data_IF_273472042070
#
_entry.id   IF_273472042070
#
_cell.length_a   1.000
_cell.length_b   1.000
_cell.length_c   1.000
_cell.angle_alpha   90.00
_cell.angle_beta   90.00
_cell.angle_gamma   90.00
#
_symmetry.space_group_name_H-M   'P 1'
#
loop_
_entity.id
_entity.type
_entity.pdbx_description
1 polymer ?
#
# COMPACT_ATOMS: atom_id res chain seq x y z
N UNK A 1 -44.07 -53.36 -39.01
CA UNK A 1 -43.77 -53.13 -40.57
C UNK A 1 -43.23 -51.94 -40.82
N UNK A 2 -41.88 -51.36 -41.12
CA UNK A 2 -41.08 -51.87 -41.83
C UNK A 2 -41.16 -51.77 -43.49
N UNK A 3 -40.48 -51.37 -43.93
CA UNK A 3 -39.26 -51.10 -44.62
C UNK A 3 -38.38 -49.99 -44.69
N UNK A 4 -37.19 -49.31 -44.33
CA UNK A 4 -35.40 -49.74 -44.37
C UNK A 4 -35.47 -48.90 -45.97
N UNK A 5 -34.13 -48.82 -46.67
CA UNK A 5 -33.21 -48.07 -45.74
C UNK A 5 -31.96 -47.14 -46.79
N UNK A 6 -31.39 -46.09 -46.54
CA UNK A 6 -30.23 -45.75 -47.49
C UNK A 6 -29.43 -46.78 -48.06
N UNK A 7 -28.76 -45.62 -48.93
CA UNK A 7 -27.84 -45.95 -49.87
C UNK A 7 -27.13 -44.92 -50.78
N UNK A 8 -25.78 -45.56 -50.64
CA UNK A 8 -24.47 -44.10 -50.73
C UNK A 8 -23.17 -44.50 -51.57
N UNK A 9 -22.44 -43.95 -52.19
CA UNK A 9 -21.09 -43.62 -52.97
C UNK A 9 -20.28 -43.01 -53.25
N UNK A 10 -19.27 -42.67 -53.35
CA UNK A 10 -17.65 -42.31 -54.34
C UNK A 10 -17.74 -41.04 -54.58
N UNK A 11 -16.74 -39.54 -54.72
CA UNK A 11 -15.53 -39.46 -54.70
C UNK A 11 -14.82 -39.89 -56.12
N UNK A 12 -13.29 -39.51 -56.70
CA UNK A 12 -12.62 -37.84 -55.71
C UNK A 12 -12.03 -37.22 -56.78
N UNK A 13 -10.40 -36.90 -56.23
CA UNK A 13 -9.78 -35.87 -56.90
C UNK A 13 -10.23 -34.46 -57.80
N UNK A 14 -8.74 -33.13 -57.91
CA UNK A 14 -7.17 -33.79 -57.84
C UNK A 14 -6.87 -31.94 -57.97
N UNK A 15 -5.39 -31.78 -57.74
CA UNK A 15 -4.52 -30.62 -58.07
C UNK A 15 -4.10 -30.03 -59.15
N UNK A 16 -3.45 -29.01 -59.22
CA UNK A 16 -2.86 -27.53 -58.28
C UNK A 16 -2.42 -26.82 -59.31
N UNK A 17 -2.28 -25.25 -59.27
CA UNK A 17 -1.24 -24.10 -59.28
C UNK A 17 -1.64 -22.67 -58.71
N UNK A 18 -0.68 -22.52 -58.47
CA UNK A 18 0.39 -20.95 -58.50
C UNK A 18 -0.01 -19.43 -59.46
N UNK A 19 -0.12 -18.24 -58.07
CA UNK A 19 0.24 -16.94 -57.93
C UNK A 19 0.77 -16.42 -59.73
N UNK A 20 0.72 -14.93 -59.06
CA UNK A 20 0.97 -13.84 -59.46
C UNK A 20 0.27 -12.49 -59.03
N UNK A 21 1.09 -11.03 -59.18
CA UNK A 21 0.80 -10.06 -58.86
C UNK A 21 1.10 -9.06 -60.28
N UNK A 22 0.99 -7.48 -60.02
CA UNK A 22 0.74 -6.19 -58.88
C UNK A 22 -0.69 -6.08 -59.18
N UNK A 23 -0.65 -4.29 -59.08
CA UNK A 23 0.30 -3.22 -59.39
C UNK A 23 0.14 -2.45 -58.76
N UNK A 24 0.36 -0.91 -58.38
CA UNK A 24 0.06 0.49 -57.66
C UNK A 24 0.56 1.75 -58.48
N UNK A 25 -0.69 3.12 -58.41
CA UNK A 25 0.48 4.05 -58.30
C UNK A 25 -0.47 5.27 -57.41
N UNK A 26 0.20 6.11 -57.42
CA UNK A 26 -0.16 7.28 -56.24
C UNK A 26 -1.09 8.99 -56.80
N UNK A 27 -1.90 9.68 -56.46
CA UNK A 27 -1.39 10.76 -56.12
C UNK A 27 -2.44 11.43 -55.08
N UNK A 28 -1.29 12.62 -54.44
CA UNK A 28 -1.80 13.10 -53.02
C UNK A 28 -2.69 14.33 -53.40
N UNK A 29 -4.10 14.99 -53.06
CA UNK A 29 -4.23 16.00 -52.90
C UNK A 29 -5.22 16.63 -51.49
N UNK A 30 -4.53 17.25 -51.13
CA UNK A 30 -5.04 18.07 -49.48
C UNK A 30 -6.08 17.99 -48.52
N UNK A 31 -6.46 17.80 -47.44
CA UNK A 31 -7.22 17.82 -46.43
C UNK A 31 -8.32 18.68 -46.25
N UNK A 32 -9.44 18.52 -46.87
CA UNK A 32 -10.15 20.00 -45.86
C UNK A 32 -11.32 19.42 -45.18
N UNK A 33 -11.60 20.23 -43.88
CA UNK A 33 -12.62 19.32 -43.17
C UNK A 33 -13.86 19.88 -43.07
N UNK A 34 -14.74 18.65 -43.72
CA UNK A 34 -16.25 19.08 -43.60
C UNK A 34 -16.64 18.94 -42.64
N UNK A 35 -17.71 19.94 -41.80
CA UNK A 35 -18.34 20.01 -40.88
C UNK A 35 -19.84 18.77 -41.47
N UNK A 36 -20.37 18.15 -40.36
CA UNK A 36 -21.59 17.38 -40.73
C UNK A 36 -22.35 17.97 -39.77
N UNK A 37 -23.48 18.34 -40.66
CA UNK A 37 -25.18 18.92 -39.98
C UNK A 37 -25.78 17.42 -39.91
N UNK A 38 -26.43 17.76 -38.29
CA UNK A 38 -27.96 16.79 -37.86
C UNK A 38 -29.17 17.53 -38.39
N UNK A 39 -29.81 16.21 -38.81
CA UNK A 39 -31.27 17.20 -39.00
C UNK A 39 -32.07 16.70 -37.74
N UNK A 40 -32.86 17.75 -37.83
CA UNK A 40 -33.83 18.51 -36.42
C UNK A 40 -34.62 16.99 -36.23
N UNK A 41 -34.88 16.98 -34.80
CA UNK A 41 -35.51 16.09 -33.86
C UNK A 41 -36.73 16.92 -33.84
N UNK A 42 -38.05 16.24 -34.03
CA UNK A 42 -39.47 16.64 -33.50
C UNK A 42 -39.87 15.39 -32.41
N UNK A 43 -39.90 16.29 -31.12
CA UNK A 43 -40.41 15.36 -30.39
C UNK A 43 -41.78 16.22 -29.45
N UNK A 44 -42.96 14.95 -29.89
CA UNK A 44 -44.31 15.17 -29.51
C UNK A 44 -44.43 14.02 -27.99
N UNK A 45 -44.69 14.76 -27.09
CA UNK A 45 -45.21 14.03 -26.09
C UNK A 45 -46.68 13.59 -26.31
N UNK A 46 -46.96 12.80 -25.77
CA UNK A 46 -48.65 12.24 -25.35
C UNK A 46 -48.89 11.98 -23.67
N UNK A 47 -49.71 11.82 -22.99
CA UNK A 47 -50.02 11.37 -21.80
C UNK A 47 -50.80 10.22 -21.91
N UNK A 48 -50.18 9.01 -20.91
CA UNK A 48 -51.03 8.38 -20.36
C UNK A 48 -50.86 7.56 -19.07
N UNK A 49 -51.76 7.58 -18.19
CA UNK A 49 -52.29 7.66 -16.67
C UNK A 49 -52.51 5.59 -16.27
N UNK A 50 -51.86 5.18 -15.61
CA UNK A 50 -52.00 4.05 -14.48
C UNK A 50 -51.50 2.26 -14.77
N UNK A 51 -50.93 2.26 -14.04
CA UNK A 51 -51.72 0.34 -13.26
C UNK A 51 -51.54 0.33 -12.31
N UNK A 52 -52.01 -0.64 -11.54
CA UNK A 52 -51.81 -0.97 -10.29
C UNK A 52 -51.14 -2.16 -9.75
N UNK A 53 -50.51 -2.06 -8.18
CA UNK A 53 -50.38 -3.38 -8.09
C UNK A 53 -50.08 -4.74 -8.49
N UNK A 54 -48.50 -4.98 -8.38
CA UNK A 54 -48.30 -6.98 -8.06
C UNK A 54 -47.06 -6.67 -6.89
N UNK A 55 -47.61 -6.86 -5.61
CA UNK A 55 -46.64 -7.62 -4.86
C UNK A 55 -46.54 -9.22 -5.01
N UNK A 56 -45.15 -9.67 -4.61
CA UNK A 56 -44.64 -11.31 -4.53
C UNK A 56 -43.25 -11.12 -4.57
N UNK A 57 -43.29 -12.92 -3.70
CA UNK A 57 -41.87 -12.44 -3.62
C UNK A 57 -41.05 -13.43 -4.33
N UNK A 58 -39.51 -13.19 -4.92
CA UNK A 58 -38.65 -14.38 -4.80
C UNK A 58 -37.53 -13.95 -3.89
N UNK A 59 -37.30 -15.25 -3.36
CA UNK A 59 -36.10 -15.40 -2.01
C UNK A 59 -34.89 -16.13 -3.39
N UNK A 60 -34.14 -15.11 -3.77
CA UNK A 60 -32.95 -15.92 -4.59
C UNK A 60 -32.00 -15.98 -3.76
N UNK A 61 -30.89 -16.93 -3.88
CA UNK A 61 -30.34 -17.66 -2.74
C UNK A 61 -28.91 -16.60 -3.30
N UNK A 62 -28.19 -15.64 -2.43
CA UNK A 62 -26.97 -15.73 -2.54
C UNK A 62 -25.95 -17.01 -1.90
N UNK A 63 -25.61 -17.23 -3.09
CA UNK A 63 -24.10 -18.45 -3.03
C UNK A 63 -23.28 -18.25 -4.31
N UNK A 64 -22.84 -17.13 -5.05
CA UNK A 64 -22.07 -16.95 -6.08
C UNK A 64 -20.79 -15.83 -5.52
N UNK A 65 -20.28 -15.91 -4.38
CA UNK A 65 -19.26 -15.35 -4.23
C UNK A 65 -18.07 -16.08 -4.45
N UNK A 66 -17.90 -15.32 -6.10
CA UNK A 66 -16.78 -15.72 -6.72
C UNK A 66 -15.67 -15.04 -5.91
N UNK A 67 -14.65 -16.04 -5.45
CA UNK A 67 -13.53 -15.79 -5.12
C UNK A 67 -12.65 -15.54 -6.29
N UNK A 68 -11.87 -14.11 -5.81
CA UNK A 68 -11.23 -13.22 -7.39
C UNK A 68 -9.85 -13.83 -6.51
N UNK A 69 -9.44 -14.24 -5.27
CA UNK A 69 -8.15 -14.44 -5.12
C UNK A 69 -8.03 -15.97 -5.48
N UNK A 70 -8.99 -17.07 -5.95
CA UNK A 70 -8.46 -18.04 -6.12
C UNK A 70 -8.24 -18.36 -7.76
N UNK A 71 -7.78 -17.23 -9.01
CA UNK A 71 -8.06 -17.38 -10.16
C UNK A 71 -6.43 -16.98 -10.73
N UNK A 72 -5.78 -18.22 -9.95
CA UNK A 72 -4.28 -18.12 -10.32
C UNK A 72 -4.07 -18.35 -11.42
N UNK A 73 -3.00 -16.73 -12.22
CA UNK A 73 -2.91 -16.64 -13.42
C UNK A 73 -1.20 -16.63 -13.58
N UNK A 74 -0.52 -18.00 -14.14
CA UNK A 74 0.60 -17.87 -14.42
C UNK A 74 1.23 -16.48 -15.56
N UNK A 75 1.85 -15.78 -14.42
CA UNK A 75 2.64 -14.71 -15.15
C UNK A 75 4.22 -15.41 -15.63
N UNK A 76 4.60 -16.03 -16.73
CA UNK A 76 5.56 -16.31 -17.59
C UNK A 76 5.97 -14.73 -17.77
N UNK A 77 7.38 -14.97 -18.90
CA UNK A 77 8.34 -14.04 -19.51
C UNK A 77 9.34 -13.26 -18.21
N UNK A 78 10.27 -13.56 -18.28
CA UNK A 78 11.67 -13.64 -18.50
C UNK A 78 12.40 -12.19 -18.39
N UNK A 79 13.67 -12.22 -18.63
CA UNK A 79 14.80 -11.43 -19.33
C UNK A 79 15.34 -10.36 -18.13
N UNK A 80 16.12 -10.54 -17.57
CA UNK A 80 17.85 -9.92 -17.86
C UNK A 80 19.14 -11.00 -16.56
N UNK A 81 19.58 -11.63 -17.26
CA UNK A 81 20.78 -12.15 -16.92
C UNK A 81 21.98 -11.46 -18.13
N UNK A 82 22.92 -10.20 -17.41
CA UNK A 82 23.92 -10.34 -18.59
C UNK A 82 25.20 -9.49 -18.02
N UNK A 83 26.00 -10.15 -16.79
CA UNK A 83 26.95 -10.00 -16.65
C UNK A 83 27.83 -11.54 -16.26
N UNK A 84 28.37 -12.42 -16.37
CA UNK A 84 29.39 -12.04 -17.43
C UNK A 84 30.82 -11.81 -17.50
N UNK A 85 31.45 -12.73 -16.30
CA UNK A 85 33.16 -12.84 -16.45
C UNK A 85 32.91 -14.08 -16.01
N UNK A 86 33.18 -15.36 -16.05
CA UNK A 86 33.83 -16.46 -15.80
C UNK A 86 34.71 -16.71 -16.14
N UNK A 87 35.54 -16.08 -15.02
CA UNK A 87 36.96 -16.59 -14.50
C UNK A 87 37.61 -17.67 -14.13
N UNK A 88 38.69 -18.53 -14.30
CA UNK A 88 39.46 -19.41 -14.59
C UNK A 88 40.19 -19.35 -13.20
N UNK A 89 39.92 -20.12 -12.53
CA UNK A 89 40.78 -20.70 -11.16
C UNK A 89 42.17 -21.24 -11.49
N UNK A 90 42.99 -20.71 -11.85
CA UNK A 90 44.56 -21.27 -11.95
C UNK A 90 44.99 -21.57 -10.72
N UNK A 91 44.65 -22.88 -10.27
CA UNK A 91 45.60 -23.51 -9.20
C UNK A 91 46.96 -23.16 -9.06
N UNK A 92 47.42 -22.33 -8.35
CA UNK A 92 49.44 -22.32 -7.97
C UNK A 92 50.04 -22.72 -6.71
N UNK A 93 50.71 -23.20 -6.65
CA UNK A 93 50.82 -24.40 -5.24
C UNK A 93 52.14 -23.11 -4.32
N UNK A 94 51.86 -24.08 -3.14
CA UNK A 94 52.88 -23.07 -1.95
C UNK A 94 53.95 -23.21 -2.58
N UNK A 95 54.69 -21.78 -1.95
CA UNK A 95 56.54 -22.19 -1.37
C UNK A 95 56.28 -21.29 -0.26
N UNK A 96 57.30 -21.85 0.75
CA UNK A 96 57.65 -21.08 2.07
C UNK A 96 58.77 -20.47 1.67
N UNK A 97 58.44 -19.14 1.92
CA UNK A 97 59.88 -18.02 2.98
C UNK A 97 59.50 -16.85 3.96
N UNK A 98 59.78 -17.27 4.99
CA UNK A 98 59.99 -15.78 6.08
C UNK A 98 61.78 -15.67 5.72
N UNK A 99 61.84 -14.10 6.72
CA UNK A 99 61.14 -13.49 7.55
C UNK A 99 61.56 -11.97 7.01
N UNK A 100 60.67 -10.84 7.64
CA UNK A 100 60.59 -9.83 7.89
C UNK A 100 60.28 -8.95 9.04
N UNK A 101 61.25 -8.40 9.26
CA UNK A 101 60.84 -7.99 11.10
C UNK A 101 60.30 -6.35 10.90
N UNK A 102 59.15 -6.24 11.63
CA UNK A 102 58.64 -4.80 11.57
C UNK A 102 57.46 -5.14 12.70
N UNK A 103 57.57 -4.28 13.35
CA UNK A 103 56.06 -3.63 14.55
C UNK A 103 55.33 -2.69 13.95
N UNK A 104 54.23 -3.15 14.00
CA UNK A 104 52.90 -2.28 13.85
C UNK A 104 51.95 -2.78 15.09
N UNK A 105 50.96 -2.01 14.88
CA UNK A 105 50.07 -2.41 16.44
C UNK A 105 49.23 -3.91 16.11
N UNK A 106 48.70 -4.14 17.30
CA UNK A 106 47.78 -5.61 17.06
C UNK A 106 46.34 -5.01 17.25
N UNK A 107 45.83 -4.69 15.65
CA UNK A 107 44.47 -4.50 15.76
C UNK A 107 44.13 -6.30 16.24
N UNK A 108 43.07 -5.95 16.46
CA UNK A 108 42.03 -7.53 16.67
C UNK A 108 41.64 -8.17 16.04
N UNK A 109 42.76 -9.16 15.07
CA UNK A 109 42.21 -9.91 14.24
C UNK A 109 40.82 -10.70 14.54
N UNK A 110 40.00 -10.34 14.22
CA UNK A 110 38.80 -11.45 14.38
C UNK A 110 39.08 -12.63 13.61
N UNK A 111 38.62 -13.68 14.07
CA UNK A 111 39.60 -15.03 13.24
C UNK A 111 37.73 -15.28 12.34
N UNK A 112 38.53 -15.61 11.00
CA UNK A 112 36.90 -15.96 10.33
C UNK A 112 35.99 -16.69 10.78
N UNK A 113 36.42 -17.95 11.50
CA UNK A 113 35.45 -18.75 12.49
C UNK A 113 34.28 -17.79 13.68
N UNK A 114 35.14 -16.69 14.20
CA UNK A 114 34.21 -15.29 14.81
C UNK A 114 33.34 -14.66 13.74
N UNK A 115 33.97 -14.30 13.17
CA UNK A 115 33.21 -13.38 11.50
C UNK A 115 32.13 -14.21 11.09
N UNK A 116 32.65 -15.49 10.35
CA UNK A 116 31.11 -16.62 10.35
C UNK A 116 30.03 -16.68 11.34
N UNK A 117 30.50 -16.70 12.60
CA UNK A 117 29.67 -16.57 13.64
C UNK A 117 28.38 -15.51 14.07
N UNK A 118 29.74 -14.48 13.76
CA UNK A 118 28.65 -13.28 13.69
C UNK A 118 27.74 -13.16 12.67
N UNK A 119 28.20 -13.60 11.23
CA UNK A 119 27.02 -13.26 10.24
C UNK A 119 25.88 -14.12 10.45
N UNK A 120 26.57 -15.37 10.91
CA UNK A 120 25.41 -16.69 11.53
C UNK A 120 24.18 -15.71 12.66
N UNK A 121 24.86 -14.87 13.47
CA UNK A 121 23.61 -14.44 14.40
C UNK A 121 22.56 -13.45 13.47
N UNK A 122 23.10 -12.44 12.77
CA UNK A 122 22.52 -11.72 12.15
C UNK A 122 21.40 -12.21 11.35
N UNK A 123 21.41 -13.41 11.21
CA UNK A 123 19.88 -13.94 10.54
C UNK A 123 18.92 -14.46 11.38
N UNK A 124 17.78 -14.20 11.75
CA UNK A 124 16.60 -14.42 11.93
C UNK A 124 15.82 -15.54 11.31
N UNK A 125 15.46 -16.70 11.09
CA UNK A 125 14.19 -17.44 10.57
C UNK A 125 13.14 -17.17 11.10
N UNK A 126 12.26 -16.63 10.37
CA UNK A 126 10.86 -16.47 10.95
C UNK A 126 10.12 -17.28 10.54
N UNK A 127 8.64 -17.99 10.56
CA UNK A 127 7.54 -18.65 9.70
C UNK A 127 6.64 -17.64 10.07
N UNK A 128 6.11 -17.16 8.39
CA UNK A 128 4.34 -16.53 8.31
C UNK A 128 3.42 -16.98 7.26
N UNK A 129 2.25 -17.02 7.90
CA UNK A 129 1.57 -18.05 7.54
C UNK A 129 2.65 -19.35 7.51
N UNK A 130 2.04 -20.32 6.58
CA UNK A 130 2.82 -21.29 6.04
C UNK A 130 4.89 -21.02 5.09
N UNK A 131 5.24 -20.22 5.09
CA UNK A 131 6.24 -19.70 4.42
C UNK A 131 7.60 -19.73 5.77
N UNK A 132 8.53 -20.21 5.32
CA UNK A 132 9.98 -19.90 6.09
C UNK A 132 10.81 -18.31 5.67
N UNK A 133 10.92 -17.45 6.40
CA UNK A 133 11.69 -16.48 5.95
C UNK A 133 12.58 -16.31 6.84
N UNK A 134 13.80 -15.26 6.62
CA UNK A 134 15.03 -15.20 6.64
C UNK A 134 15.67 -13.36 6.89
N UNK A 135 15.18 -12.78 8.63
CA UNK A 135 15.41 -11.74 8.10
C UNK A 135 16.83 -10.79 8.92
N UNK A 136 17.29 -10.56 8.08
CA UNK A 136 18.76 -9.57 8.29
C UNK A 136 18.74 -9.00 9.48
N UNK A 137 18.65 -9.12 10.94
CA UNK A 137 18.75 -7.77 12.12
C UNK A 137 19.74 -7.17 12.00
N UNK A 138 21.03 -6.86 11.70
CA UNK A 138 21.68 -5.86 11.54
C UNK A 138 21.50 -5.09 10.73
N UNK A 139 20.68 -5.24 9.42
CA UNK A 139 20.04 -4.37 8.17
C UNK A 139 18.95 -3.36 8.89
N UNK A 140 18.07 -4.12 10.22
CA UNK A 140 16.89 -3.77 10.62
C UNK A 140 17.36 -2.51 11.84
N UNK A 141 18.34 -3.26 12.14
CA UNK A 141 18.88 -2.63 13.91
C UNK A 141 18.34 -0.99 14.14
N UNK A 142 18.80 -0.20 13.26
CA UNK A 142 18.53 1.45 13.54
C UNK A 142 17.18 1.59 13.37
N UNK A 143 16.33 1.36 12.83
CA UNK A 143 14.94 1.22 12.59
C UNK A 143 14.02 0.28 13.42
N UNK A 144 14.58 -1.13 14.32
CA UNK A 144 13.77 -1.56 14.97
C UNK A 144 12.51 -0.96 16.01
N UNK A 145 12.92 0.32 16.99
CA UNK A 145 12.41 1.07 17.08
C UNK A 145 11.27 1.42 16.14
N UNK A 146 11.42 1.26 15.50
CA UNK A 146 9.63 1.44 14.39
C UNK A 146 7.96 1.08 15.16
N UNK A 147 8.72 -0.19 15.85
CA UNK A 147 7.83 -1.26 16.70
C UNK A 147 7.84 -1.23 17.97
N UNK A 148 6.84 -0.79 18.84
CA UNK A 148 7.04 -0.71 20.31
C UNK A 148 5.86 -1.31 20.98
N UNK A 149 6.05 -1.44 22.43
CA UNK A 149 4.57 -2.63 22.92
C UNK A 149 3.95 -1.21 24.31
N UNK A 150 2.88 -1.04 23.58
CA UNK A 150 2.02 0.12 24.27
C UNK A 150 1.69 -0.09 25.81
N UNK A 151 1.56 -1.44 26.66
CA UNK A 151 0.93 -2.06 27.42
C UNK A 151 -0.12 -3.10 27.17
N UNK A 152 -1.16 -2.98 28.17
CA UNK A 152 -2.04 -3.57 27.78
C UNK A 152 -3.79 -3.02 27.97
N UNK A 153 -4.93 -3.38 27.64
CA UNK A 153 -5.79 -2.60 27.58
C UNK A 153 -7.37 -3.85 27.88
N UNK A 154 -8.17 -3.01 28.51
CA UNK A 154 -9.62 -3.58 29.27
C UNK A 154 -8.47 -4.59 30.47
N UNK A 155 -8.95 -5.69 30.31
CA UNK A 155 -8.51 -6.85 31.21
C UNK A 155 -7.00 -7.38 31.74
N UNK A 156 -6.31 -6.31 30.47
CA UNK A 156 -4.88 -6.79 31.31
C UNK A 156 -4.46 -7.85 30.18
N UNK A 157 -5.42 -8.27 29.11
CA UNK A 157 -4.87 -9.42 28.55
C UNK A 157 -4.41 -9.12 27.06
N UNK A 158 -5.02 -7.54 26.60
CA UNK A 158 -5.33 -7.36 25.13
C UNK A 158 -3.64 -6.59 24.90
N UNK A 159 -2.83 -6.58 23.84
CA UNK A 159 -1.99 -5.87 23.64
C UNK A 159 -2.16 -4.08 23.05
N UNK A 160 -1.44 -3.48 23.58
CA UNK A 160 -1.51 -2.13 22.31
C UNK A 160 -0.39 -2.25 21.73
N UNK A 161 -0.01 -2.11 20.58
CA UNK A 161 0.94 -2.11 19.52
C UNK A 161 1.50 -1.01 19.25
N UNK A 162 2.49 -0.41 19.50
CA UNK A 162 2.57 1.75 18.62
C UNK A 162 3.43 0.95 17.94
N UNK A 163 3.50 1.27 16.33
CA UNK A 163 4.00 1.86 15.36
C UNK A 163 4.47 2.97 15.24
N UNK A 164 5.54 3.50 15.28
CA UNK A 164 5.99 4.93 15.32
C UNK A 164 6.42 5.37 13.86
N UNK A 165 5.93 5.58 12.66
CA UNK A 165 6.13 5.91 11.39
C UNK A 165 7.32 6.86 11.11
N UNK A 166 7.46 7.80 12.02
CA UNK A 166 9.12 8.48 11.62
C UNK A 166 10.14 7.59 11.63
N UNK A 167 10.07 6.65 12.75
CA UNK A 167 11.44 5.60 12.99
C UNK A 167 11.67 4.63 11.33
N UNK A 168 10.62 4.93 10.04
CA UNK A 168 10.91 4.41 8.85
C UNK A 168 12.39 4.62 8.13
N UNK A 169 13.27 3.93 7.75
CA UNK A 169 14.02 4.29 6.84
C UNK A 169 13.53 5.35 5.91
N UNK A 170 14.92 6.05 5.26
CA UNK A 170 14.38 6.76 3.95
C UNK A 170 14.81 6.19 2.91
N UNK A 171 13.96 6.54 1.65
CA UNK A 171 14.00 6.66 0.50
C UNK A 171 15.49 6.92 -0.64
N UNK A 172 15.80 7.21 -0.03
CA UNK A 172 17.06 7.80 -0.38
C UNK A 172 18.04 7.43 0.04
N UNK A 173 18.49 5.89 0.37
CA UNK A 173 19.02 4.70 0.47
C UNK A 173 19.13 3.73 -0.75
N UNK A 174 20.09 3.13 -1.14
CA UNK A 174 20.27 2.06 -2.57
C UNK A 174 19.60 0.85 -1.36
N UNK A 175 19.53 0.53 -0.40
CA UNK A 175 19.01 -0.66 0.59
C UNK A 175 17.85 -0.54 0.83
N UNK A 176 17.06 0.58 0.26
CA UNK A 176 15.93 1.06 1.19
C UNK A 176 14.86 -0.16 0.65
N UNK A 177 14.71 -0.84 -0.19
CA UNK A 177 13.84 -1.86 -0.51
C UNK A 177 14.31 -3.02 0.48
N UNK A 178 15.32 -3.61 0.45
CA UNK A 178 15.77 -4.35 1.37
C UNK A 178 15.52 -4.63 2.83
N UNK A 179 15.99 -2.98 3.24
CA UNK A 179 15.98 -2.56 4.37
C UNK A 179 14.32 -2.49 5.11
N UNK A 180 13.11 -2.06 4.18
CA UNK A 180 12.15 -2.63 4.29
C UNK A 180 11.30 -3.81 4.48
N UNK A 181 11.45 -4.41 3.47
CA UNK A 181 11.43 -5.74 3.73
C UNK A 181 11.92 -6.69 4.84
N UNK A 182 13.37 -6.37 5.09
CA UNK A 182 13.63 -6.94 6.32
C UNK A 182 12.63 -6.77 7.79
N UNK A 183 12.57 -5.34 7.99
CA UNK A 183 11.93 -4.84 8.95
C UNK A 183 10.29 -5.23 8.82
N UNK A 184 9.60 -5.33 7.67
CA UNK A 184 8.04 -5.82 7.53
C UNK A 184 8.07 -7.16 7.76
N UNK A 185 8.88 -8.13 7.45
CA UNK A 185 9.41 -9.58 7.91
C UNK A 185 9.57 -9.60 9.92
N UNK A 186 10.53 -8.63 9.96
CA UNK A 186 10.31 -8.28 11.73
C UNK A 186 9.03 -7.54 12.39
N UNK A 187 8.22 -6.93 12.18
CA UNK A 187 7.19 -6.41 12.15
C UNK A 187 5.97 -7.65 12.12
N UNK A 188 5.85 -8.49 11.07
CA UNK A 188 4.70 -9.43 11.53
C UNK A 188 5.36 -10.19 12.24
N UNK A 189 6.54 -10.79 12.38
CA UNK A 189 6.96 -11.91 13.39
C UNK A 189 6.95 -11.52 14.86
N UNK A 190 7.01 -10.02 14.97
CA UNK A 190 6.86 -9.47 16.10
C UNK A 190 5.72 -9.54 16.79
N UNK A 191 4.52 -9.03 15.55
CA UNK A 191 3.12 -9.12 16.13
C UNK A 191 2.22 -10.24 16.38
N UNK A 192 2.88 -11.43 16.25
CA UNK A 192 2.50 -12.73 15.75
C UNK A 192 2.97 -13.29 17.31
N UNK A 193 4.13 -12.78 17.72
CA UNK A 193 4.66 -12.75 19.40
C UNK A 193 3.84 -12.45 20.06
N UNK A 194 3.58 -11.19 19.84
CA UNK A 194 3.05 -10.16 20.98
C UNK A 194 1.36 -10.30 20.58
N UNK A 195 0.54 -11.14 20.01
CA UNK A 195 -0.84 -10.86 19.84
C UNK A 195 -0.92 -12.81 20.12
N UNK A 196 -1.60 -12.77 21.14
CA UNK A 196 -2.17 -14.29 21.76
C UNK A 196 -3.64 -14.20 20.98
N UNK A 197 -4.33 -13.05 21.41
CA UNK A 197 -6.18 -13.33 21.37
C UNK A 197 -5.91 -11.54 20.66
N UNK A 198 -6.95 -10.68 21.15
CA UNK A 198 -7.57 -9.31 20.47
C UNK A 198 -6.50 -8.08 20.86
N UNK A 199 -6.07 -7.36 20.14
CA UNK A 199 -5.13 -6.49 20.28
C UNK A 199 -5.59 -4.91 19.52
N UNK A 200 -4.44 -3.95 19.58
CA UNK A 200 -5.01 -2.59 19.08
C UNK A 200 -3.48 -2.26 18.73
N UNK A 201 -3.72 -1.32 17.35
CA UNK A 201 -2.43 -0.62 16.86
C UNK A 201 -2.65 0.89 17.20
N UNK A 202 -1.53 1.27 17.46
CA UNK A 202 -1.53 2.51 17.80
C UNK A 202 -0.40 3.27 16.21
N UNK A 203 -0.79 3.85 15.48
CA UNK A 203 -0.19 4.19 14.35
C UNK A 203 0.29 5.43 14.33
N UNK A 204 1.52 5.97 15.28
CA UNK A 204 2.03 7.01 15.12
C UNK A 204 2.06 7.93 13.89
N UNK A 205 1.36 8.74 12.90
CA UNK A 205 2.18 9.21 11.76
C UNK A 205 3.21 10.38 11.91
N UNK A 206 2.89 11.32 13.35
CA UNK A 206 3.30 12.42 12.94
C UNK A 206 4.56 12.62 12.32
N UNK A 207 4.90 14.05 12.02
CA UNK A 207 6.18 14.42 11.72
C UNK A 207 7.15 13.64 10.52
N UNK A 208 6.21 12.34 9.83
CA UNK A 208 7.02 11.26 8.99
C UNK A 208 7.20 12.01 7.61
N UNK A 209 8.39 12.38 7.10
CA UNK A 209 8.16 12.60 5.48
C UNK A 209 7.86 11.54 4.63
N UNK A 210 6.65 11.70 3.64
CA UNK A 210 6.60 11.27 2.72
C UNK A 210 7.64 9.89 1.54
N UNK A 211 9.10 10.12 1.38
CA UNK A 211 9.47 9.93 1.02
C UNK A 211 9.90 8.23 2.20
N UNK A 212 9.39 8.80 3.30
CA UNK A 212 9.63 7.59 4.15
C UNK A 212 8.80 6.16 4.57
N UNK A 213 7.74 6.49 3.38
CA UNK A 213 6.55 5.41 2.83
C UNK A 213 6.73 4.54 2.20
N UNK A 214 6.03 3.40 2.38
CA UNK A 214 5.82 2.57 1.16
C UNK A 214 4.89 3.04 0.11
N UNK A 215 5.02 2.37 -1.09
CA UNK A 215 4.38 2.50 -1.52
C UNK A 215 2.54 1.50 -1.96
N UNK A 216 1.60 2.22 -2.68
CA UNK A 216 0.49 1.69 -2.90
C UNK A 216 0.87 0.03 -2.74
N UNK A 217 1.68 -0.15 -4.05
CA UNK A 217 1.77 -2.21 -3.99
C UNK A 217 2.57 -2.83 -3.14
N UNK A 218 3.36 -2.18 -2.18
CA UNK A 218 4.07 -2.69 -1.14
C UNK A 218 2.74 -3.01 -0.19
N UNK A 219 2.17 -1.85 -0.08
CA UNK A 219 0.64 -1.99 1.17
C UNK A 219 0.09 -2.96 0.45
N UNK A 220 -0.30 -3.38 -0.27
CA UNK A 220 -0.78 -4.44 -0.72
C UNK A 220 -0.27 -5.48 -1.04
N UNK A 221 0.74 -6.01 -0.92
CA UNK A 221 1.66 -7.18 -0.80
C UNK A 221 1.39 -7.62 0.77
N UNK A 222 1.85 -6.32 1.90
CA UNK A 222 1.88 -6.48 3.06
C UNK A 222 0.51 -6.88 3.49
N UNK A 223 -0.56 -6.27 3.44
CA UNK A 223 -2.19 -6.42 3.87
C UNK A 223 -2.30 -7.82 3.27
N UNK A 224 -1.62 -8.87 2.34
CA UNK A 224 -1.85 -10.51 1.78
C UNK A 224 -0.86 -11.39 2.66
N UNK A 225 0.51 -10.42 2.94
CA UNK A 225 1.70 -11.19 3.78
C UNK A 225 1.25 -11.70 5.27
N UNK A 226 0.02 -10.04 6.14
CA UNK A 226 -0.13 -10.54 7.41
C UNK A 226 -1.41 -11.95 7.56
N UNK A 227 -1.09 -12.56 8.49
CA UNK A 227 -1.85 -13.92 8.72
C UNK A 227 -3.00 -13.20 9.28
N UNK A 228 -4.40 -14.07 8.69
CA UNK A 228 -5.70 -14.18 9.10
C UNK A 228 -6.18 -14.37 10.32
N UNK A 229 -5.16 -14.58 11.11
CA UNK A 229 -5.11 -14.75 12.59
C UNK A 229 -5.45 -12.99 13.02
N UNK A 230 -3.65 -12.57 12.63
CA UNK A 230 -3.81 -11.04 13.17
C UNK A 230 -4.87 -10.11 12.43
N UNK A 231 -5.33 -10.34 11.16
CA UNK A 231 -6.30 -9.04 10.48
C UNK A 231 -7.80 -9.76 11.32
N UNK A 232 -8.00 -10.76 11.90
CA UNK A 232 -9.08 -10.88 12.80
C UNK A 232 -8.94 -10.01 13.97
N UNK A 233 -7.84 -10.62 14.93
CA UNK A 233 -7.63 -9.98 16.35
C UNK A 233 -8.03 -9.02 16.63
N UNK A 234 -7.24 -7.94 15.34
CA UNK A 234 -6.94 -6.74 15.46
C UNK A 234 -8.46 -5.96 15.82
N UNK A 235 -8.69 -5.29 17.36
CA UNK A 235 -9.50 -4.84 17.29
C UNK A 235 -9.83 -3.19 16.74
N UNK A 236 -8.62 -2.60 16.80
CA UNK A 236 -8.86 -0.78 15.97
C UNK A 236 -7.37 -0.71 15.73
N UNK A 237 -7.39 0.17 14.62
CA UNK A 237 -6.32 0.70 14.28
C UNK A 237 -6.14 1.91 13.92
N UNK A 238 -5.65 2.70 14.91
CA UNK A 238 -6.07 4.13 15.78
C UNK A 238 -4.74 4.82 15.09
N UNK A 239 -4.84 5.79 13.77
CA UNK A 239 -4.11 6.55 13.16
C UNK A 239 -4.07 8.31 13.49
N UNK A 240 -2.55 8.65 14.33
CA UNK A 240 -2.84 9.42 14.88
C UNK A 240 -1.73 10.46 13.73
N UNK A 241 -2.24 12.25 14.23
CA UNK A 241 -1.83 12.83 13.21
C UNK A 241 -1.86 12.15 11.80
N UNK A 242 -2.48 11.84 11.24
CA UNK A 242 -2.96 11.25 9.44
C UNK A 242 -2.77 12.41 8.51
N UNK A 243 -1.67 12.25 7.97
CA UNK A 243 -1.40 12.94 7.40
C UNK A 243 -2.35 12.88 5.56
N UNK A 244 -2.47 13.77 4.58
CA UNK A 244 -3.52 13.72 3.68
C UNK A 244 -2.61 12.51 2.76
N UNK A 245 -1.70 11.80 3.04
CA UNK A 245 -1.16 10.84 1.45
C UNK A 245 -1.72 9.57 2.73
N UNK A 246 -1.72 9.78 3.86
CA UNK A 246 -2.07 8.56 4.16
C UNK A 246 -3.62 8.38 3.82
N UNK A 247 -4.48 9.58 4.25
CA UNK A 247 -5.95 9.68 4.03
C UNK A 247 -6.02 9.25 2.58
N UNK A 248 -5.24 9.54 1.67
CA UNK A 248 -5.51 9.36 0.52
C UNK A 248 -5.67 7.96 0.11
N UNK A 249 -4.08 7.06 0.39
CA UNK A 249 -3.89 5.79 -0.20
C UNK A 249 -4.59 5.00 0.84
N UNK A 250 -5.35 4.99 2.07
CA UNK A 250 -6.44 4.18 2.80
C UNK A 250 -8.05 4.11 2.01
N UNK A 251 -7.60 5.23 1.25
CA UNK A 251 -9.12 5.12 0.37
C UNK A 251 -9.08 4.52 -0.82
N UNK A 252 -7.80 4.84 -1.52
CA UNK A 252 -7.20 4.26 -2.46
C UNK A 252 -7.06 2.66 -2.51
N UNK A 253 -6.69 1.97 -1.24
CA UNK A 253 -6.42 0.71 -1.28
C UNK A 253 -7.82 0.07 -0.50
N UNK A 254 -8.86 0.77 -0.39
CA UNK A 254 -10.10 0.58 0.50
C UNK A 254 -10.83 -0.76 -0.43
N UNK A 255 -10.59 -0.63 -1.79
CA UNK A 255 -10.98 -2.22 -2.34
C UNK A 255 -10.49 -2.82 -2.36
N UNK A 256 -9.21 -3.41 -2.13
CA UNK A 256 -8.22 -4.17 -2.32
C UNK A 256 -7.97 -4.93 -0.11
N UNK A 257 -9.06 -4.41 0.82
CA UNK A 257 -9.20 -4.68 2.34
C UNK A 257 -10.51 -4.25 2.65
N UNK A 258 -9.83 -5.98 3.00
CA UNK A 258 -11.92 -5.60 3.19
C UNK A 258 -12.73 -4.96 4.25
N UNK A 259 -13.78 -4.78 3.92
CA UNK A 259 -14.99 -3.57 4.58
C UNK A 259 -15.09 -4.09 6.26
N UNK A 260 -14.95 -5.08 6.61
CA UNK A 260 -14.67 -5.37 7.91
C UNK A 260 -12.93 -4.97 8.51
N UNK A 261 -11.85 -4.95 7.57
CA UNK A 261 -10.85 -3.82 8.26
C UNK A 261 -10.64 -2.82 8.48
N UNK A 262 -11.13 -1.90 6.90
CA UNK A 262 -11.53 -0.87 7.17
C UNK A 262 -12.05 -0.39 8.19
N UNK A 263 -13.57 -0.77 8.69
CA UNK A 263 -13.90 -0.11 9.77
C UNK A 263 -13.10 -0.38 11.20
N UNK A 264 -12.22 -0.98 11.22
CA UNK A 264 -11.24 -0.87 12.29
C UNK A 264 -10.68 0.55 12.42
N UNK A 265 -10.41 0.90 11.54
CA UNK A 265 -9.31 2.13 10.99
C UNK A 265 -10.04 3.07 11.55
N UNK A 266 -9.28 3.92 12.76
CA UNK A 266 -9.84 5.23 13.64
C UNK A 266 -8.78 6.33 12.93
N UNK A 267 -9.51 7.96 12.62
CA UNK A 267 -8.48 8.84 12.68
C UNK A 267 -8.53 9.69 14.24
N UNK A 268 -7.63 10.01 14.53
CA UNK A 268 -7.09 10.86 15.58
C UNK A 268 -6.15 11.78 15.23
N UNK A 269 -6.57 13.20 15.81
CA UNK A 269 -5.75 14.43 14.81
C UNK A 269 -5.16 15.11 16.21
N UNK A 270 -5.35 14.54 17.16
CA UNK A 270 -4.20 15.06 18.35
C UNK A 270 -3.95 14.23 19.45
N UNK A 271 -3.09 14.29 20.15
CA UNK A 271 -2.65 12.94 21.23
C UNK A 271 -3.70 13.32 22.51
N UNK A 272 -4.20 14.13 22.80
CA UNK A 272 -5.21 14.48 24.00
C UNK A 272 -6.16 13.22 23.37
N UNK A 273 -7.06 13.53 21.84
CA UNK A 273 -8.10 12.12 21.69
C UNK A 273 -7.34 10.99 21.81
N UNK A 274 -6.37 10.76 21.35
CA UNK A 274 -5.76 9.50 21.64
C UNK A 274 -5.68 9.06 23.36
N UNK A 275 -5.48 9.73 24.12
CA UNK A 275 -5.79 9.39 25.85
C UNK A 275 -6.88 8.92 26.03
N UNK A 276 -8.11 9.26 25.36
CA UNK A 276 -9.60 8.79 25.53
C UNK A 276 -9.58 7.70 24.96
N UNK A 277 -8.86 7.22 24.54
CA UNK A 277 -8.93 5.97 23.81
C UNK A 277 -8.34 4.47 23.69
N UNK A 278 -6.78 4.98 24.48
CA UNK A 278 -6.14 4.14 25.49
C UNK A 278 -5.51 4.54 26.12
N UNK A 279 -5.36 3.85 27.23
CA UNK A 279 -3.98 4.29 28.32
C UNK A 279 -2.64 4.53 28.02
N UNK A 280 -2.27 5.61 28.56
CA UNK A 280 -1.07 6.43 27.87
C UNK A 280 0.28 5.71 28.72
N UNK A 281 0.20 5.25 29.81
CA UNK A 281 1.60 4.87 30.90
C UNK A 281 2.78 4.08 30.35
N UNK A 282 2.33 2.92 28.97
CA UNK A 282 2.99 2.37 28.83
C UNK A 282 3.36 2.59 26.92
N UNK A 283 2.89 3.87 26.23
CA UNK A 283 2.99 4.10 25.00
C UNK A 283 4.08 5.56 24.91
N UNK A 284 5.29 4.90 24.77
CA UNK A 284 6.59 5.75 24.26
C UNK A 284 6.32 6.61 22.70
N UNK A 285 5.85 7.79 22.84
CA UNK A 285 5.61 8.58 22.00
C UNK A 285 6.72 9.27 21.49
N UNK A 286 7.53 9.13 20.46
CA UNK A 286 8.79 10.22 20.07
C UNK A 286 8.31 11.45 20.30
N UNK A 287 9.65 12.68 20.37
CA UNK A 287 9.20 13.99 20.57
C UNK A 287 9.03 14.51 19.53
N UNK A 288 9.32 14.38 18.26
CA UNK A 288 9.11 14.81 16.72
C UNK A 288 7.52 14.71 17.06
N UNK A 289 7.12 13.77 17.10
CA UNK A 289 5.47 14.06 17.01
C UNK A 289 4.54 14.76 18.53
N UNK A 290 5.34 14.71 19.57
CA UNK A 290 4.68 15.81 20.93
C UNK A 290 4.85 17.05 20.10
N UNK A 291 6.14 17.40 20.26
CA UNK A 291 6.22 18.74 19.11
C UNK A 291 5.10 19.07 17.96
N UNK A 292 4.61 18.10 17.01
CA UNK A 292 3.59 18.27 15.75
C UNK A 292 2.48 18.34 16.17
N UNK A 293 2.04 17.71 17.60
CA UNK A 293 1.11 18.17 18.53
C UNK A 293 0.45 19.38 19.38
N UNK A 294 1.89 20.01 19.95
CA UNK A 294 1.80 21.50 20.23
C UNK A 294 1.98 22.04 19.11
N UNK A 295 2.50 22.22 17.49
CA UNK A 295 2.62 23.20 16.66
C UNK A 295 1.23 22.84 15.95
N UNK A 296 0.11 21.57 15.80
CA UNK A 296 -1.07 21.80 15.39
C UNK A 296 -1.89 22.35 16.15
N UNK A 297 -1.45 22.31 17.29
CA UNK A 297 -2.87 22.61 18.82
C UNK A 297 -2.46 24.44 18.42
N UNK A 298 -1.18 24.91 18.72
CA UNK A 298 -0.74 26.32 18.42
C UNK A 298 -1.76 27.03 17.04
N UNK A 299 -1.53 26.38 16.06
CA UNK A 299 -2.02 26.56 14.85
C UNK A 299 -3.85 26.30 14.83
N UNK A 300 -4.12 25.74 15.06
CA UNK A 300 -5.63 25.59 15.54
C UNK A 300 -6.28 26.65 16.56
N UNK A 301 -5.37 27.08 17.77
CA UNK A 301 -5.99 28.44 18.55
C UNK A 301 -5.44 29.20 17.96
N UNK A 302 -4.83 29.58 16.81
CA UNK A 302 -4.73 31.03 16.32
C UNK A 302 -5.51 31.63 15.23
N UNK A 303 -5.62 30.21 14.00
CA UNK A 303 -6.97 30.24 13.33
C UNK A 303 -7.64 30.07 13.86
N UNK A 304 -8.52 29.85 15.16
CA UNK A 304 -9.68 30.52 16.32
C UNK A 304 -9.64 31.91 16.11
N UNK A 305 -8.57 32.57 16.82
CA UNK A 305 -8.58 33.73 17.64
C UNK A 305 -8.76 34.77 15.99
N UNK A 306 -7.71 34.32 14.86
CA UNK A 306 -7.84 35.24 13.77
C UNK A 306 -9.48 35.19 13.11
N UNK A 307 -10.48 33.70 13.01
CA UNK A 307 -11.53 34.08 12.70
C UNK A 307 -12.67 34.91 13.68
N UNK A 308 -12.61 34.62 15.00
CA UNK A 308 -12.79 35.76 15.68
C UNK A 308 -13.05 37.46 15.63
N UNK A 309 -11.55 37.86 15.42
CA UNK A 309 -10.97 38.91 14.84
C UNK A 309 -11.46 39.74 13.51
N UNK A 310 -11.88 38.94 12.48
CA UNK A 310 -12.09 38.94 11.14
C UNK A 310 -13.36 38.87 10.82
N UNK A 311 -14.59 38.33 11.85
CA UNK A 311 -16.10 38.62 12.08
C UNK A 311 -16.31 39.80 12.39
N UNK A 312 -15.45 40.91 12.55
CA UNK A 312 -16.37 42.41 13.15
C UNK A 312 -16.32 43.77 12.32
N UNK A 313 -15.70 42.90 11.38
CA UNK A 313 -15.72 44.37 10.01
C UNK A 313 -16.90 44.34 9.82
N UNK A 314 -18.28 43.83 9.66
CA UNK A 314 -19.49 43.83 8.47
C UNK A 314 -21.04 43.98 9.33
N UNK A 315 -20.89 45.57 9.97
CA UNK A 315 -22.08 46.22 9.91
C UNK A 315 -22.20 47.76 10.35
N UNK A 316 -21.56 48.61 9.44
CA UNK A 316 -21.22 50.00 9.24
C UNK A 316 -21.73 50.90 7.96
N UNK A 317 -22.88 50.26 7.41
CA UNK A 317 -23.52 51.14 6.04
C UNK A 317 -23.75 53.04 6.49
N UNK A 318 -23.05 53.46 6.30
CA UNK A 318 -23.57 55.21 6.31
C UNK A 318 -24.71 55.46 5.57
N UNK A 319 -25.77 55.62 6.17
CA UNK A 319 -26.97 56.20 5.16
C UNK A 319 -26.15 57.21 4.35
N UNK A 320 -26.76 57.64 2.72
CA UNK A 320 -26.27 58.45 2.30
C UNK A 320 -27.36 60.12 2.72
N UNK A 321 -26.44 61.20 3.03
CA UNK A 321 -27.39 62.89 3.32
C UNK A 321 -28.34 63.05 1.84
N UNK A 322 -29.45 63.18 2.16
CA UNK A 322 -30.52 63.94 1.43
C UNK A 322 -29.80 65.29 1.03
N UNK A 323 -29.03 65.40 0.31
CA UNK A 323 -28.52 66.39 -0.03
C UNK A 323 -29.67 67.42 -0.76
N UNK A 324 -29.55 68.67 -0.09
CA UNK A 324 -30.97 69.56 -0.49
C UNK A 324 -30.77 70.79 -1.59
N UNK A 325 -31.70 70.90 -2.45
CA UNK A 325 -31.95 72.02 -3.43
C UNK A 325 -31.21 73.16 -3.32
N UNK A 326 -30.38 73.59 -4.60
CA UNK A 326 -30.17 75.11 -4.95
C UNK A 326 -30.31 75.55 -6.22
N UNK A 327 -31.01 76.45 -6.78
CA UNK A 327 -31.19 77.09 -7.94
C UNK A 327 -31.46 76.24 -9.08
#
# INVERSE_FOLDING_TARGET
MEFVNNEARRSPDGAENSTAPPALDIQEARPQRKKLSAPPISLSLDQSDGSLLSDDALETPDDLDINVDDLDTPDEDDFLDYAGRKLEWKEYQSSNQMPGKGANEAFPACSAEEEDRQDSQLWRTVIIGDQEHRINMKLIEPFQKVLSHGGYYGNGLNAIIVFAACFLPDSDRDDYHSVMENLFLYVISTLELMVAEDYMIVYLNGATPHRRMPGLGWLKKCYHMIDRRLRKNLKSFIIVHPSWFIRTILAVTRPFISSKFSSKIKYVDSLAELSELVPMEGIHIPESIVRLDEELKEAAENAKYSSFLGGTEASVQVPPEAGKTNV
#
